data_IF_159320575380
#
_entry.id   IF_159320575380
#
_cell.length_a   1.000
_cell.length_b   1.000
_cell.length_c   1.000
_cell.angle_alpha   90.00
_cell.angle_beta   90.00
_cell.angle_gamma   90.00
#
_symmetry.space_group_name_H-M   'P 1'
#
loop_
_entity.id
_entity.type
_entity.pdbx_description
1 polymer ?
#
# COMPACT_ATOMS: atom_id res chain seq x y z
N UNK A 1 62.93 44.06 31.73
CA UNK A 1 61.81 42.69 31.84
C UNK A 1 60.93 43.09 30.83
N UNK A 2 60.59 42.61 29.45
CA UNK A 2 59.99 42.78 28.16
C UNK A 2 58.85 41.95 28.34
N UNK A 3 57.94 42.03 28.63
CA UNK A 3 56.16 41.57 28.54
C UNK A 3 56.04 41.18 27.08
N UNK A 4 56.06 39.66 27.11
CA UNK A 4 55.22 39.68 25.52
C UNK A 4 53.89 39.40 25.68
N UNK A 5 52.52 40.14 25.20
CA UNK A 5 51.53 39.93 25.22
C UNK A 5 51.34 38.92 23.76
N UNK A 6 51.25 37.47 23.83
CA UNK A 6 50.25 36.92 22.82
C UNK A 6 48.69 37.33 22.42
N UNK A 7 48.41 37.46 21.39
CA UNK A 7 47.12 37.56 21.11
C UNK A 7 46.27 36.17 20.39
N UNK A 8 45.08 36.28 21.50
CA UNK A 8 44.42 35.06 21.12
C UNK A 8 43.16 35.18 20.06
N UNK A 9 43.60 34.58 19.00
CA UNK A 9 42.99 34.43 17.48
C UNK A 9 41.65 33.75 18.01
N UNK A 10 40.54 34.26 18.34
CA UNK A 10 39.13 34.13 18.45
C UNK A 10 38.83 33.25 17.43
N UNK A 11 38.71 31.69 16.87
CA UNK A 11 38.17 31.43 15.32
C UNK A 11 36.63 30.90 16.06
N UNK A 12 35.69 31.50 15.49
CA UNK A 12 34.02 31.44 15.46
C UNK A 12 34.34 30.51 14.31
N UNK A 13 33.61 29.89 14.63
CA UNK A 13 33.36 28.14 14.35
C UNK A 13 31.77 28.54 13.48
N UNK A 14 31.77 28.93 12.47
CA UNK A 14 30.10 29.41 12.17
C UNK A 14 29.44 27.68 11.98
N UNK A 15 28.38 26.92 12.67
CA UNK A 15 27.61 26.09 12.00
C UNK A 15 27.13 26.22 11.18
N UNK A 16 27.17 26.08 9.84
CA UNK A 16 26.09 26.06 8.25
C UNK A 16 25.08 25.06 8.67
N UNK A 17 23.97 25.47 9.38
CA UNK A 17 22.90 24.07 9.53
C UNK A 17 22.01 24.29 7.92
N UNK A 18 22.40 23.41 7.27
CA UNK A 18 21.81 23.15 6.02
C UNK A 18 20.75 22.42 6.62
N UNK A 19 19.58 23.39 6.27
CA UNK A 19 18.05 23.13 6.46
C UNK A 19 17.99 21.96 5.43
N UNK A 20 17.72 20.70 5.44
CA UNK A 20 17.00 19.90 4.17
C UNK A 20 15.64 20.18 3.85
N UNK A 21 15.40 20.38 2.87
CA UNK A 21 13.83 20.98 2.31
C UNK A 21 12.95 19.90 3.03
N UNK A 22 12.27 20.02 3.84
CA UNK A 22 10.89 19.45 4.43
C UNK A 22 10.02 19.19 3.02
N UNK A 23 10.01 18.34 2.18
CA UNK A 23 9.07 17.48 1.25
C UNK A 23 7.81 17.35 1.78
N UNK A 24 7.19 18.81 1.99
CA UNK A 24 5.34 18.05 2.33
C UNK A 24 5.12 17.47 1.18
N UNK A 25 4.21 16.26 1.80
CA UNK A 25 3.54 15.47 1.43
C UNK A 25 2.04 16.40 0.80
N UNK A 26 1.85 16.22 -0.93
CA UNK A 26 0.57 16.78 -1.09
C UNK A 26 -0.45 16.77 -0.41
N UNK A 27 -1.86 17.26 -0.11
CA UNK A 27 -2.98 16.65 0.55
C UNK A 27 -3.41 15.45 -0.24
N UNK A 28 -4.04 14.39 0.66
CA UNK A 28 -4.58 13.19 0.27
C UNK A 28 -5.71 14.11 -0.70
N UNK A 29 -5.82 12.94 -1.86
CA UNK A 29 -7.20 13.57 -2.73
C UNK A 29 -7.49 12.11 -3.16
N UNK A 30 -9.16 11.90 -2.95
CA UNK A 30 -9.43 10.91 -4.46
C UNK A 30 -8.97 10.49 -5.23
N UNK A 31 -8.45 8.91 -4.83
CA UNK A 31 -7.75 8.00 -5.99
C UNK A 31 -8.86 6.83 -6.60
N UNK A 32 -10.05 6.65 -5.97
CA UNK A 32 -11.26 6.47 -6.96
C UNK A 32 -12.49 7.24 -6.38
N UNK A 33 -13.41 8.13 -7.60
CA UNK A 33 -14.04 8.62 -7.13
C UNK A 33 -15.58 8.56 -6.58
N UNK A 34 -15.71 7.00 -6.14
CA UNK A 34 -16.89 6.93 -5.46
C UNK A 34 -18.20 6.50 -6.04
N UNK A 35 -17.78 6.75 -7.08
CA UNK A 35 -18.78 6.57 -8.75
C UNK A 35 -18.90 5.61 -9.83
N UNK A 36 -17.72 6.06 -9.92
CA UNK A 36 -17.51 4.82 -11.52
C UNK A 36 -16.11 4.27 -11.28
N UNK A 37 -15.60 3.72 -12.27
CA UNK A 37 -14.50 3.28 -12.58
C UNK A 37 -13.81 3.71 -13.64
N UNK A 38 -13.71 5.05 -13.43
CA UNK A 38 -13.02 6.14 -14.44
C UNK A 38 -11.76 6.42 -14.03
N UNK A 39 -10.49 6.06 -14.81
CA UNK A 39 -9.41 5.88 -14.46
C UNK A 39 -8.58 4.53 -13.43
N UNK A 40 -9.50 3.93 -13.94
CA UNK A 40 -8.99 2.28 -13.54
C UNK A 40 -10.07 1.24 -14.74
N UNK A 41 -9.18 0.36 -15.02
CA UNK A 41 -9.30 -0.85 -16.24
C UNK A 41 -9.35 -2.34 -15.08
N UNK A 42 -10.24 -3.26 -15.57
CA UNK A 42 -10.26 -4.85 -15.34
C UNK A 42 -9.23 -5.26 -15.50
N UNK A 43 -8.32 -6.26 -15.02
CA UNK A 43 -7.70 -7.48 -15.86
C UNK A 43 -8.30 -8.60 -15.08
N UNK A 44 -8.04 -9.89 -16.07
CA UNK A 44 -8.77 -11.44 -15.68
C UNK A 44 -9.69 -11.69 -15.40
N UNK A 45 -10.39 -11.65 -14.41
CA UNK A 45 -11.66 -12.32 -13.97
C UNK A 45 -11.99 -12.24 -12.43
N UNK A 46 -13.31 -12.37 -12.33
CA UNK A 46 -14.37 -12.06 -11.13
C UNK A 46 -14.99 -11.15 -11.41
N UNK A 47 -15.66 -10.73 -11.05
CA UNK A 47 -16.71 -9.19 -10.73
C UNK A 47 -16.82 -7.92 -9.98
N UNK A 48 -16.55 -6.62 -10.81
CA UNK A 48 -16.56 -5.84 -9.95
C UNK A 48 -17.59 -4.70 -10.52
N UNK A 49 -18.62 -4.62 -9.25
CA UNK A 49 -19.18 -3.92 -8.80
C UNK A 49 -19.09 -2.28 -8.27
N UNK A 50 -19.84 -1.25 -8.12
CA UNK A 50 -20.09 -0.61 -7.09
C UNK A 50 -21.15 -0.11 -6.59
N UNK A 51 -21.82 -0.84 -5.13
CA UNK A 51 -22.83 -1.35 -4.70
C UNK A 51 -22.66 -0.15 -3.44
N UNK A 52 -23.82 0.33 -2.65
CA UNK A 52 -23.94 0.89 -1.54
C UNK A 52 -22.65 1.88 -1.19
N UNK A 53 -21.89 2.92 -2.11
CA UNK A 53 -21.20 3.76 -1.97
C UNK A 53 -19.51 3.25 -2.12
N UNK A 54 -19.32 1.47 -2.36
CA UNK A 54 -18.41 1.20 -2.27
C UNK A 54 -18.28 -0.19 -3.70
N UNK A 55 -16.35 -0.60 -4.04
CA UNK A 55 -16.29 -1.46 -4.70
C UNK A 55 -16.91 -2.58 -4.28
N UNK A 56 -17.31 -3.28 -4.72
CA UNK A 56 -17.74 -4.96 -4.06
C UNK A 56 -17.42 -5.62 -5.45
N UNK A 57 -16.18 -6.53 -4.62
CA UNK A 57 -15.37 -7.39 -5.99
C UNK A 57 -15.83 -8.61 -5.45
N UNK A 58 -16.12 -9.83 -6.38
CA UNK A 58 -16.58 -10.96 -6.10
C UNK A 58 -16.04 -11.74 -6.59
N UNK A 59 -15.59 -13.30 -6.43
CA UNK A 59 -14.94 -14.19 -7.44
C UNK A 59 -15.97 -15.89 -6.58
N UNK A 60 -16.16 -16.75 -7.45
CA UNK A 60 -16.51 -18.47 -7.34
C UNK A 60 -15.49 -18.99 -7.45
N UNK A 61 -15.58 -20.16 -6.28
CA UNK A 61 -14.20 -21.02 -6.49
C UNK A 61 -13.91 -21.78 -7.69
N UNK A 62 -15.06 -21.96 -8.72
CA UNK A 62 -14.74 -22.86 -10.15
C UNK A 62 -14.13 -21.58 -10.82
N UNK A 63 -13.69 -20.36 -11.07
CA UNK A 63 -12.98 -19.59 -11.85
C UNK A 63 -11.87 -19.61 -11.35
N UNK A 64 -10.64 -20.17 -11.68
CA UNK A 64 -9.47 -20.30 -11.33
C UNK A 64 -8.36 -18.66 -11.57
N UNK A 65 -8.91 -17.81 -12.63
CA UNK A 65 -8.11 -16.79 -12.86
C UNK A 65 -8.56 -15.86 -11.46
N UNK A 66 -7.14 -14.65 -11.51
CA UNK A 66 -7.31 -13.73 -10.19
C UNK A 66 -8.04 -12.34 -11.22
N UNK A 67 -8.47 -11.54 -10.79
CA UNK A 67 -9.14 -10.43 -10.86
C UNK A 67 -8.02 -9.35 -10.48
N UNK A 68 -8.46 -8.18 -10.98
CA UNK A 68 -7.99 -7.06 -10.62
C UNK A 68 -8.37 -5.93 -11.56
N UNK A 69 -8.92 -4.85 -10.37
CA UNK A 69 -8.91 -3.53 -10.83
C UNK A 69 -8.17 -2.81 -10.43
N UNK A 70 -7.31 -1.93 -11.39
CA UNK A 70 -5.96 -1.52 -11.92
C UNK A 70 -6.36 0.00 -12.33
N UNK A 71 -5.17 0.87 -11.54
CA UNK A 71 -5.13 2.31 -11.86
C UNK A 71 -4.89 2.36 -12.94
N UNK A 72 -5.08 3.05 -13.90
CA UNK A 72 -4.76 3.88 -15.17
C UNK A 72 -3.16 4.65 -15.01
N UNK A 73 -3.46 5.17 -13.77
CA UNK A 73 -1.73 6.05 -13.11
C UNK A 73 -1.06 5.23 -12.60
N UNK A 74 0.35 5.75 -12.99
CA UNK A 74 1.16 5.19 -11.68
C UNK A 74 1.86 5.77 -11.04
N UNK A 75 2.13 5.56 -9.50
CA UNK A 75 2.80 6.00 -8.81
C UNK A 75 3.76 5.88 -8.15
N UNK A 76 5.01 6.31 -7.95
CA UNK A 76 6.60 6.47 -7.39
C UNK A 76 6.68 6.30 -5.67
N UNK A 77 6.66 7.69 -5.10
CA UNK A 77 6.16 7.88 -3.55
C UNK A 77 4.66 8.52 -3.67
N UNK A 78 4.07 7.44 -2.46
CA UNK A 78 2.79 8.13 -1.77
C UNK A 78 2.71 7.40 -0.65
N UNK A 79 1.48 7.48 0.01
CA UNK A 79 0.56 7.05 1.05
C UNK A 79 -0.43 6.87 0.63
N UNK A 80 -1.31 5.29 0.33
CA UNK A 80 -2.72 5.22 -0.40
C UNK A 80 -3.36 5.16 1.14
N UNK A 81 -4.51 5.22 1.20
CA UNK A 81 -5.29 5.07 2.39
C UNK A 81 -6.56 4.36 1.75
N UNK A 82 -7.12 3.54 2.40
CA UNK A 82 -8.35 2.77 1.66
C UNK A 82 -9.33 2.00 3.33
N UNK A 83 -10.35 1.89 3.27
CA UNK A 83 -11.42 1.07 4.04
C UNK A 83 -11.90 -0.70 3.25
N UNK A 84 -11.73 -1.55 3.85
CA UNK A 84 -12.21 -2.42 3.29
C UNK A 84 -13.16 -3.32 4.47
N UNK A 85 -13.65 -4.36 3.81
CA UNK A 85 -14.37 -5.21 4.54
C UNK A 85 -14.33 -6.75 3.76
N UNK A 86 -13.30 -7.53 4.44
CA UNK A 86 -13.24 -8.97 3.68
C UNK A 86 -14.49 -9.89 4.54
N UNK A 87 -15.30 -10.30 3.50
CA UNK A 87 -16.51 -11.22 4.04
C UNK A 87 -16.22 -12.80 3.97
N UNK A 88 -15.47 -13.03 2.64
CA UNK A 88 -15.19 -14.23 1.93
C UNK A 88 -13.86 -13.98 1.44
N UNK A 89 -12.81 -15.42 1.36
CA UNK A 89 -11.68 -15.00 0.69
C UNK A 89 -10.78 -14.31 0.76
N UNK A 90 -9.47 -14.31 -0.09
CA UNK A 90 -8.42 -13.09 -0.01
C UNK A 90 -8.57 -12.15 -1.02
N UNK A 91 -8.14 -10.68 -0.92
CA UNK A 91 -7.94 -9.80 -1.40
C UNK A 91 -6.65 -9.35 -1.36
N UNK A 92 -6.31 -7.79 -1.83
CA UNK A 92 -5.01 -7.43 -1.60
C UNK A 92 -5.28 -5.57 -2.14
N UNK A 93 -4.46 -5.30 -1.69
CA UNK A 93 -4.00 -3.74 -2.13
C UNK A 93 -2.34 -3.65 -2.77
N UNK A 94 -2.21 -4.30 -4.01
CA UNK A 94 -0.86 -4.09 -4.49
C UNK A 94 -1.43 -2.66 -4.96
N UNK A 95 0.41 -2.66 -5.25
CA UNK A 95 1.22 -1.37 -5.02
C UNK A 95 2.85 -1.12 -6.58
N UNK A 96 3.08 -0.34 -6.92
CA UNK A 96 4.18 -0.12 -7.91
C UNK A 96 4.43 -1.50 -8.49
N UNK A 97 3.09 -1.99 -9.29
CA UNK A 97 2.82 -2.98 -9.77
C UNK A 97 3.06 -2.83 -11.19
N UNK A 98 3.24 -3.98 -12.27
CA UNK A 98 3.25 -4.01 -13.63
C UNK A 98 2.19 -4.92 -14.00
N UNK A 99 1.58 -5.03 -14.94
CA UNK A 99 0.72 -5.89 -15.70
C UNK A 99 1.86 -6.82 -16.15
N UNK A 100 1.16 -7.90 -16.22
CA UNK A 100 1.52 -9.62 -16.72
C UNK A 100 0.64 -10.38 -17.24
N UNK A 101 0.74 -10.02 -18.78
CA UNK A 101 -0.19 -11.18 -19.34
C UNK A 101 -1.78 -10.46 -19.18
N UNK A 102 -2.69 -11.67 -19.04
CA UNK A 102 -4.41 -11.43 -19.45
C UNK A 102 -4.70 -11.15 -18.16
N UNK A 103 -4.26 -12.06 -16.94
CA UNK A 103 -4.65 -11.83 -15.40
C UNK A 103 -3.94 -11.38 -14.21
N UNK A 104 -2.53 -11.25 -14.93
CA UNK A 104 -1.29 -11.13 -14.00
C UNK A 104 -0.77 -10.04 -13.46
N UNK A 105 -0.36 -10.06 -12.37
CA UNK A 105 0.65 -8.52 -11.71
C UNK A 105 1.66 -8.88 -11.24
N UNK A 106 3.20 -8.13 -11.37
CA UNK A 106 3.87 -8.36 -10.56
C UNK A 106 4.05 -7.29 -9.67
N UNK A 107 4.49 -7.56 -8.53
CA UNK A 107 4.76 -6.30 -7.56
C UNK A 107 4.34 -6.95 -6.38
N UNK A 108 4.73 -5.52 -5.38
CA UNK A 108 4.40 -5.77 -3.64
C UNK A 108 2.32 -5.85 -3.65
N UNK A 109 2.41 -7.12 -2.77
CA UNK A 109 0.69 -6.63 -2.43
C UNK A 109 0.45 -6.17 -0.08
N UNK A 110 -0.22 -5.45 -0.41
CA UNK A 110 -0.48 -5.32 1.60
C UNK A 110 -1.99 -6.37 1.59
N UNK A 111 -1.86 -7.39 1.99
CA UNK A 111 -2.97 -8.50 1.87
C UNK A 111 -4.14 -8.38 2.55
N UNK A 112 -5.26 -8.70 2.43
CA UNK A 112 -6.42 -8.21 2.42
C UNK A 112 -7.05 -9.44 2.73
N UNK A 113 -7.58 -10.67 3.95
CA UNK A 113 -8.35 -12.15 3.69
C UNK A 113 -9.14 -11.94 4.70
N UNK A 114 -9.82 -12.57 4.69
CA UNK A 114 -11.07 -12.90 5.59
C UNK A 114 -11.15 -13.14 6.76
N UNK A 115 -9.60 -14.34 6.96
CA UNK A 115 -9.50 -15.31 8.14
C UNK A 115 -7.90 -14.88 8.78
N UNK A 116 -7.15 -14.32 7.53
CA UNK A 116 -5.65 -14.68 7.89
C UNK A 116 -5.01 -13.92 7.40
N UNK A 117 -3.34 -13.56 7.57
CA UNK A 117 -2.57 -12.67 6.81
C UNK A 117 -2.47 -11.52 6.30
N UNK A 118 -3.89 -10.57 7.38
CA UNK A 118 -4.61 -9.13 6.99
C UNK A 118 -3.30 -8.73 7.42
N UNK A 119 -2.70 -7.36 6.49
CA UNK A 119 -1.67 -6.64 6.40
C UNK A 119 -0.10 -6.79 6.43
N UNK A 120 -0.16 -8.19 6.17
CA UNK A 120 0.91 -8.68 5.57
C UNK A 120 2.05 -8.27 3.94
N UNK A 121 3.11 -8.75 4.10
CA UNK A 121 3.40 -8.24 2.88
C UNK A 121 3.60 -9.41 1.97
N UNK A 122 3.04 -9.48 0.61
CA UNK A 122 3.27 -10.55 -0.21
C UNK A 122 4.05 -9.73 -1.88
N UNK A 123 4.68 -10.60 -2.49
CA UNK A 123 5.56 -10.05 -3.68
C UNK A 123 4.70 -11.21 -4.54
N UNK A 124 4.11 -10.94 -5.53
CA UNK A 124 3.64 -11.53 -6.48
C UNK A 124 4.97 -11.97 -7.88
N UNK A 125 4.74 -12.80 -8.08
CA UNK A 125 6.18 -13.47 -9.40
C UNK A 125 7.32 -13.33 -8.79
N UNK A 126 7.46 -12.86 -7.58
CA UNK A 126 8.37 -12.21 -6.88
C UNK A 126 9.11 -13.46 -5.25
N UNK A 127 9.45 -12.50 -4.39
CA UNK A 127 9.96 -13.43 -2.77
C UNK A 127 8.64 -14.26 -2.46
N UNK A 128 7.47 -13.86 -2.85
CA UNK A 128 6.78 -14.45 -2.24
C UNK A 128 6.21 -13.71 -0.61
N UNK A 129 6.06 -14.34 0.51
CA UNK A 129 5.71 -13.64 1.79
C UNK A 129 7.47 -13.03 1.87
N UNK A 130 7.34 -11.67 2.25
CA UNK A 130 8.38 -11.02 2.29
C UNK A 130 8.08 -10.40 4.15
N UNK A 131 6.77 -10.14 4.39
CA UNK A 131 6.16 -10.41 5.57
C UNK A 131 4.99 -11.24 6.04
N UNK A 132 4.86 -12.15 6.25
CA UNK A 132 4.07 -13.06 7.06
C UNK A 132 3.70 -12.68 8.42
N UNK A 133 2.51 -12.16 9.00
CA UNK A 133 1.99 -12.23 10.15
C UNK A 133 1.32 -13.53 10.93
N UNK A 134 1.52 -13.38 12.13
CA UNK A 134 0.93 -15.10 12.95
C UNK A 134 -0.50 -14.29 13.01
N UNK A 135 -1.05 -15.62 13.13
CA UNK A 135 -3.14 -15.61 13.58
C UNK A 135 -3.08 -14.56 14.79
N UNK A 136 -2.03 -14.68 16.01
CA UNK A 136 -1.51 -14.51 17.61
C UNK A 136 -1.73 -12.59 17.25
N UNK A 137 -0.54 -12.06 15.66
CA UNK A 137 -0.90 -10.68 15.56
C UNK A 137 -2.12 -10.12 14.92
N UNK A 138 -1.97 -10.43 14.09
CA UNK A 138 -3.56 -10.43 13.04
C UNK A 138 -4.87 -10.45 13.90
N UNK A 139 -5.19 -11.06 15.02
CA UNK A 139 -6.04 -10.71 15.81
C UNK A 139 -6.48 -9.77 16.71
N UNK A 140 -4.98 -8.99 16.72
CA UNK A 140 -5.10 -7.86 17.47
C UNK A 140 -5.61 -6.19 16.79
N UNK A 141 -5.61 -6.22 15.45
CA UNK A 141 -5.89 -5.46 14.53
C UNK A 141 -6.81 -5.92 13.56
N UNK A 142 -6.89 -6.66 13.23
CA UNK A 142 -8.30 -7.06 12.28
C UNK A 142 -9.43 -7.51 12.80
N UNK A 143 -10.52 -6.79 12.48
CA UNK A 143 -12.15 -6.75 12.64
C UNK A 143 -12.91 -7.47 11.59
N UNK A 144 -13.11 -9.13 11.57
CA UNK A 144 -13.73 -9.77 11.08
C UNK A 144 -15.08 -9.28 10.80
N UNK A 145 -15.77 -9.61 9.20
CA UNK A 145 -16.83 -8.96 8.68
C UNK A 145 -17.26 -7.65 9.20
N UNK A 146 -16.35 -6.67 9.73
CA UNK A 146 -16.47 -4.77 9.45
C UNK A 146 -15.45 -4.34 8.56
N UNK A 147 -16.35 -3.11 8.66
CA UNK A 147 -14.74 -1.89 7.92
C UNK A 147 -13.76 -2.06 9.04
N UNK A 148 -12.34 -2.34 8.11
CA UNK A 148 -11.14 -2.24 7.98
C UNK A 148 -10.50 -1.01 7.79
N UNK A 149 -9.36 -0.12 8.34
CA UNK A 149 -8.26 0.97 7.48
C UNK A 149 -7.27 0.30 7.15
N UNK A 150 -6.74 0.34 6.13
CA UNK A 150 -5.11 -0.11 5.63
C UNK A 150 -4.76 1.29 5.07
N UNK A 151 -3.53 1.51 5.48
CA UNK A 151 -2.41 2.38 4.52
C UNK A 151 -1.73 1.78 4.37
N UNK A 152 -0.85 2.04 3.02
CA UNK A 152 0.58 1.97 2.82
C UNK A 152 1.01 2.82 2.25
N UNK A 153 2.41 3.16 2.84
CA UNK A 153 3.18 4.51 3.02
C UNK A 153 4.58 3.32 2.23
N UNK A 154 4.72 4.05 0.75
CA UNK A 154 6.15 3.28 0.52
C UNK A 154 6.71 4.82 -0.06
N UNK A 155 7.91 4.89 0.73
CA UNK A 155 9.26 6.22 0.22
C UNK A 155 10.27 5.68 -0.15
N UNK A 156 10.69 5.79 -1.55
CA UNK A 156 12.35 4.77 -2.39
C UNK A 156 11.66 3.23 -2.03
N UNK A 157 12.48 2.79 -0.70
CA UNK A 157 12.47 1.12 -0.42
C UNK A 157 12.12 1.43 0.99
N UNK A 158 11.89 2.56 1.85
CA UNK A 158 10.97 2.36 3.09
C UNK A 158 9.30 2.37 2.55
N UNK A 159 8.92 1.10 2.79
CA UNK A 159 7.58 0.20 2.64
C UNK A 159 6.90 0.09 4.36
N UNK A 160 5.43 0.69 4.68
CA UNK A 160 5.30 0.67 5.85
C UNK A 160 3.47 -0.08 5.30
N UNK A 161 3.10 -0.50 5.97
CA UNK A 161 1.53 -1.20 6.19
C UNK A 161 1.00 -0.86 7.77
N UNK A 162 0.21 -0.24 7.43
CA UNK A 162 -0.91 0.02 8.71
C UNK A 162 -2.17 -1.03 8.75
N UNK A 163 -2.67 -1.26 9.52
CA UNK A 163 -4.17 -1.78 9.62
C UNK A 163 -4.82 -0.99 10.86
N UNK A 164 -5.88 -0.51 10.83
CA UNK A 164 -6.83 0.10 11.66
C UNK A 164 -5.76 1.07 12.60
N UNK A 165 -4.81 1.65 12.40
CA UNK A 165 -3.84 2.35 13.34
C UNK A 165 -2.63 1.91 13.40
N UNK A 166 -2.52 0.02 13.57
CA UNK A 166 -1.78 -0.55 13.99
C UNK A 166 -0.45 -0.87 12.34
N UNK A 167 0.91 -0.43 13.48
CA UNK A 167 1.90 -0.81 12.00
C UNK A 167 1.77 -2.38 12.10
N UNK A 168 1.89 -3.27 10.95
CA UNK A 168 1.77 -4.75 10.52
C UNK A 168 2.85 -5.06 9.76
N UNK A 169 3.64 -4.25 8.68
CA UNK A 169 4.29 -4.52 8.27
C UNK A 169 5.75 -3.48 7.64
N UNK A 170 6.78 -3.03 7.50
CA UNK A 170 7.40 -2.27 7.67
C UNK A 170 8.99 -3.26 6.76
N UNK A 171 9.23 -2.81 5.95
CA UNK A 171 10.55 -2.82 5.45
C UNK A 171 11.36 -1.86 4.74
N UNK A 172 12.43 -1.74 5.03
CA UNK A 172 13.77 -1.04 4.97
C UNK A 172 14.75 -1.06 3.46
N UNK A 173 15.14 -0.19 3.00
CA UNK A 173 15.81 -0.49 1.36
C UNK A 173 15.39 -1.78 0.31
N UNK A 174 13.90 -1.64 0.69
CA UNK A 174 13.15 -2.91 -0.04
C UNK A 174 13.57 -2.39 -1.28
N UNK A 175 14.61 -3.67 -2.26
CA UNK A 175 15.26 -3.93 -3.86
C UNK A 175 14.11 -3.69 -5.01
N UNK A 176 12.63 -3.65 -4.09
CA UNK A 176 11.60 -4.00 -5.41
C UNK A 176 11.54 -2.58 -6.40
N UNK A 177 10.38 -2.40 -7.30
CA UNK A 177 9.68 -1.78 -8.09
C UNK A 177 9.74 -0.31 -7.56
N UNK A 178 9.78 0.89 -8.20
CA UNK A 178 10.25 2.39 -7.31
C UNK A 178 9.30 3.08 -7.88
N UNK A 179 8.13 2.60 -8.64
CA UNK A 179 7.17 3.37 -9.40
C UNK A 179 5.93 1.78 -10.43
N UNK A 180 4.78 2.16 -10.24
CA UNK A 180 4.08 1.53 -10.83
C UNK A 180 2.84 1.93 -10.26
N UNK A 181 1.81 0.88 -11.16
CA UNK A 181 0.32 0.97 -10.37
C UNK A 181 -0.27 0.72 -9.45
N UNK A 182 -1.44 1.12 -9.00
CA UNK A 182 -2.24 0.69 -7.60
C UNK A 182 -3.22 -0.48 -8.19
N UNK A 183 -2.99 -1.22 -7.29
CA UNK A 183 -4.51 -2.32 -7.66
C UNK A 183 -5.02 -2.87 -6.75
N UNK A 184 -6.38 -3.16 -7.04
CA UNK A 184 -6.79 -4.19 -6.05
C UNK A 184 -7.23 -5.46 -6.78
N UNK A 185 -7.65 -6.62 -5.37
CA UNK A 185 -7.13 -8.30 -6.22
C UNK A 185 -8.85 -9.28 -5.49
N UNK A 186 -8.95 -9.74 -7.13
CA UNK A 186 -9.83 -10.96 -6.21
C UNK A 186 -9.21 -12.12 -6.36
N UNK A 187 -8.87 -12.81 -5.61
CA UNK A 187 -8.55 -14.17 -5.80
C UNK A 187 -8.76 -15.34 -6.46
N UNK A 188 -7.71 -15.68 -7.73
CA UNK A 188 -8.52 -16.93 -7.72
C UNK A 188 -8.63 -18.02 -7.86
N UNK A 189 -9.66 -18.94 -7.78
CA UNK A 189 -9.99 -20.26 -7.01
C UNK A 189 -10.31 -20.34 -5.84
N UNK A 190 -10.83 -19.38 -5.54
CA UNK A 190 -11.70 -19.11 -3.70
C UNK A 190 -12.96 -18.48 -4.38
N UNK A 191 -13.65 -18.50 -3.47
CA UNK A 191 -15.04 -17.56 -2.79
C UNK A 191 -14.53 -16.82 -2.41
N UNK A 192 -14.70 -15.73 -3.25
CA UNK A 192 -14.10 -14.64 -2.76
C UNK A 192 -15.64 -13.21 -2.60
N UNK A 193 -15.69 -12.06 -1.40
CA UNK A 193 -16.43 -11.19 -1.30
C UNK A 193 -15.76 -10.57 -0.16
N UNK A 194 -15.22 -9.11 -1.40
CA UNK A 194 -14.85 -7.84 -0.51
C UNK A 194 -15.30 -6.32 -1.04
N UNK A 195 -15.63 -5.83 -0.06
CA UNK A 195 -16.24 -4.79 -0.37
C UNK A 195 -14.53 -3.28 0.04
N UNK A 196 -14.52 -2.41 -0.70
CA UNK A 196 -12.96 -1.20 -0.45
C UNK A 196 -13.97 0.12 -1.23
N UNK A 197 -13.93 0.85 -0.02
CA UNK A 197 -13.79 2.59 -0.44
C UNK A 197 -12.98 3.83 -0.18
N UNK A 198 -13.08 4.45 0.47
CA UNK A 198 -12.46 5.68 0.67
C UNK A 198 -10.94 5.71 0.24
N UNK A 199 -10.84 5.48 -1.03
CA UNK A 199 -9.67 4.83 -1.90
C UNK A 199 -9.15 6.44 -1.90
N UNK A 200 -7.88 6.75 -1.32
CA UNK A 200 -7.64 8.14 -1.02
C UNK A 200 -5.71 8.35 -1.80
N UNK A 201 -5.09 9.19 -1.52
CA UNK A 201 -3.86 9.14 -2.11
C UNK A 201 -3.34 10.44 -1.86
N UNK A 202 -2.14 10.67 -1.39
CA UNK A 202 -1.21 11.55 -0.83
C UNK A 202 0.35 11.20 -1.83
N UNK A 203 0.87 12.07 -2.33
CA UNK A 203 2.02 12.01 -3.51
C UNK A 203 3.19 12.44 -2.75
N UNK A 204 4.34 12.28 -2.76
CA UNK A 204 5.27 12.60 -1.72
C UNK A 204 6.53 13.33 -3.26
#
# INVERSE_FOLDING_TARGET
MKTSTVPIVSILLALLLAALPLYAANPARPLWDGQSFDGWHVIGKGEWKIEDGAIHGTNVRAQKEYGHLVSDREFSDFTVHLRFKAVKGNSGLYFRIAEQGFSGVTGLQAEIDATKDVGGLYETNGRKWVVQPRPDQVATWFKPLDWNEMTVSARGGHIVVQVNGQKTAELFNDPGRRSGRIALQIHGGQDVDVWLKDITISTH
#
